data_IF_747923818488
#
_entry.id   IF_747923818488
#
_cell.length_a   1.000
_cell.length_b   1.000
_cell.length_c   1.000
_cell.angle_alpha   90.00
_cell.angle_beta   90.00
_cell.angle_gamma   90.00
#
_symmetry.space_group_name_H-M   'P 1'
#
loop_
_entity.id
_entity.type
_entity.pdbx_description
1 polymer ?
#
# COMPACT_ATOMS: atom_id res chain seq x y z
N UNK A 1 1.14 -10.45 2.98
CA UNK A 1 1.82 -11.74 2.70
C UNK A 1 2.21 -11.59 1.26
N UNK A 2 3.75 -12.02 1.16
CA UNK A 2 4.39 -11.88 -0.36
C UNK A 2 4.54 -13.96 -0.20
N UNK A 3 3.70 -13.90 -1.97
CA UNK A 3 3.83 -15.13 -2.24
C UNK A 3 4.85 -15.34 -3.36
N UNK A 4 5.94 -16.49 -3.47
CA UNK A 4 7.22 -16.38 -4.67
C UNK A 4 6.57 -17.88 -4.67
N UNK A 5 6.57 -18.37 -6.13
CA UNK A 5 6.47 -19.28 -6.44
C UNK A 5 7.57 -20.99 -6.23
N UNK A 6 7.46 -21.26 -5.78
CA UNK A 6 8.10 -22.57 -5.38
C UNK A 6 8.67 -22.72 -3.87
N UNK A 7 8.53 -21.29 -3.22
CA UNK A 7 9.12 -21.08 -1.56
C UNK A 7 7.82 -21.00 -0.88
N UNK A 8 7.96 -22.02 0.37
CA UNK A 8 7.03 -21.83 1.24
C UNK A 8 7.45 -20.79 2.29
N UNK A 9 8.28 -19.98 2.01
CA UNK A 9 8.89 -18.85 3.21
C UNK A 9 7.59 -18.00 2.71
N UNK A 10 7.23 -17.29 3.70
CA UNK A 10 5.97 -16.25 3.82
C UNK A 10 7.18 -15.23 4.77
N UNK A 11 6.87 -13.66 3.91
CA UNK A 11 7.29 -12.48 4.79
C UNK A 11 6.50 -11.89 4.91
N UNK A 12 6.39 -11.09 6.27
CA UNK A 12 5.72 -10.12 6.99
C UNK A 12 5.94 -8.84 6.81
N UNK A 13 5.24 -8.09 6.32
CA UNK A 13 5.73 -6.61 6.48
C UNK A 13 4.48 -5.71 7.67
N UNK A 14 5.43 -4.73 8.52
CA UNK A 14 4.65 -3.89 8.99
C UNK A 14 3.91 -2.66 8.53
N UNK A 15 2.30 -2.69 9.39
CA UNK A 15 1.35 -1.25 8.80
C UNK A 15 1.36 -1.06 10.02
N UNK A 16 1.66 0.71 9.80
CA UNK A 16 0.94 1.51 10.65
C UNK A 16 -0.87 1.35 10.93
N UNK A 17 -1.45 1.26 12.19
CA UNK A 17 -2.48 1.28 12.26
C UNK A 17 -3.06 2.70 12.01
N UNK A 18 -4.47 2.48 11.94
CA UNK A 18 -5.09 3.65 11.49
C UNK A 18 -6.18 3.93 12.19
N UNK A 19 -6.16 5.46 13.28
CA UNK A 19 -7.37 5.17 13.73
C UNK A 19 -8.27 5.59 13.38
N UNK A 20 -8.09 6.62 12.47
CA UNK A 20 -9.66 6.85 11.96
C UNK A 20 -9.80 6.58 10.57
N UNK A 21 -11.10 6.03 10.69
CA UNK A 21 -11.25 5.19 9.40
C UNK A 21 -12.42 5.84 8.94
N UNK A 22 -12.13 5.92 7.17
CA UNK A 22 -13.64 6.66 6.87
C UNK A 22 -14.19 6.08 5.84
N UNK A 23 -13.34 5.51 4.49
CA UNK A 23 -14.04 4.39 4.03
C UNK A 23 -12.76 3.65 3.52
N UNK A 24 -12.92 2.64 3.10
CA UNK A 24 -12.31 1.38 2.80
C UNK A 24 -12.22 1.00 1.49
N UNK A 25 -12.89 1.61 0.80
CA UNK A 25 -13.59 1.23 -0.74
C UNK A 25 -12.44 2.13 -1.57
N UNK A 26 -11.26 0.96 -2.37
CA UNK A 26 -10.55 1.60 -3.36
C UNK A 26 -9.07 1.33 -2.74
N UNK A 27 -9.22 1.31 -1.41
CA UNK A 27 -7.54 0.94 -0.61
C UNK A 27 -6.95 0.10 -1.25
N UNK A 28 -7.32 -1.01 -1.59
CA UNK A 28 -6.67 -2.39 -2.05
C UNK A 28 -6.31 -1.60 -3.51
N UNK A 29 -6.90 -0.72 -4.20
CA UNK A 29 -6.16 -0.46 -5.90
C UNK A 29 -4.56 0.71 -5.39
N UNK A 30 -5.28 1.18 -4.66
CA UNK A 30 -4.22 2.42 -3.44
C UNK A 30 -2.92 1.75 -3.53
N UNK A 31 -3.46 0.64 -2.52
CA UNK A 31 -1.97 -0.35 -2.32
C UNK A 31 -1.43 -0.65 -3.07
N UNK A 32 -1.90 -1.49 -4.55
CA UNK A 32 -1.75 -2.17 -5.99
C UNK A 32 -0.49 -1.04 -6.40
N UNK A 33 -1.37 0.29 -6.40
CA UNK A 33 -0.93 1.21 -7.26
C UNK A 33 0.42 1.68 -6.79
N UNK A 34 0.51 2.06 -5.24
CA UNK A 34 2.03 1.80 -4.61
C UNK A 34 2.83 0.91 -4.48
N UNK A 35 2.19 -0.03 -4.79
CA UNK A 35 3.46 -1.37 -4.77
C UNK A 35 4.53 -1.35 -6.66
N UNK A 36 3.27 -1.31 -7.62
CA UNK A 36 3.08 -1.09 -9.05
C UNK A 36 4.14 -0.11 -9.27
N UNK A 37 3.78 1.07 -8.54
CA UNK A 37 4.49 2.48 -8.82
C UNK A 37 6.23 2.32 -8.63
N UNK A 38 6.06 2.29 -7.24
CA UNK A 38 7.67 1.59 -6.46
C UNK A 38 8.47 0.70 -7.52
N UNK A 39 7.77 -0.69 -7.86
CA UNK A 39 8.65 -1.64 -8.53
C UNK A 39 9.16 -0.91 -10.31
N UNK A 40 8.08 -0.03 -10.80
CA UNK A 40 8.50 0.96 -11.96
C UNK A 40 9.75 1.61 -12.02
N UNK A 41 9.40 2.03 -10.57
CA UNK A 41 11.03 3.10 -10.16
C UNK A 41 12.34 2.24 -9.59
N UNK A 42 11.97 0.88 -9.80
CA UNK A 42 13.06 -0.13 -9.76
C UNK A 42 13.86 -0.45 -8.34
N UNK A 43 12.78 -0.03 -7.35
CA UNK A 43 12.48 -0.22 -5.91
C UNK A 43 12.43 -1.40 -5.61
N UNK A 44 13.34 -1.83 -4.40
CA UNK A 44 13.65 -3.20 -3.73
C UNK A 44 11.34 -3.49 -3.61
N UNK A 45 11.16 -5.02 -3.37
CA UNK A 45 10.42 -5.18 -2.91
C UNK A 45 9.86 -4.78 -1.19
N UNK A 46 10.10 -4.58 -0.35
CA UNK A 46 10.52 -4.09 0.75
C UNK A 46 9.71 -2.50 0.92
N UNK A 47 10.21 -1.66 -0.12
CA UNK A 47 9.59 -0.26 -0.77
C UNK A 47 8.72 -0.15 -1.04
N UNK A 48 8.47 -1.36 -2.19
CA UNK A 48 7.44 -1.56 -2.91
C UNK A 48 6.02 -1.67 -2.14
N UNK A 49 6.23 -2.86 -0.74
CA UNK A 49 4.99 -3.01 0.28
C UNK A 49 5.10 -1.56 0.92
N UNK A 50 5.87 -1.15 1.61
CA UNK A 50 6.10 -0.21 2.16
C UNK A 50 5.06 1.37 1.40
N UNK A 51 5.59 1.89 0.35
CA UNK A 51 4.39 2.36 -0.83
C UNK A 51 3.02 2.06 -0.44
N UNK A 52 2.84 0.68 -1.12
CA UNK A 52 1.31 0.27 -1.02
C UNK A 52 0.41 0.59 0.60
N UNK A 53 1.53 -0.04 1.63
CA UNK A 53 1.12 0.14 2.97
C UNK A 53 0.42 1.57 2.89
N UNK A 54 1.32 2.77 2.52
CA UNK A 54 1.49 4.03 2.76
C UNK A 54 0.17 4.88 1.88
N UNK A 55 0.27 4.15 0.22
CA UNK A 55 -1.00 4.78 -0.14
C UNK A 55 -2.36 3.84 -0.10
N UNK A 56 -2.39 2.44 0.80
CA UNK A 56 -4.15 2.16 0.80
C UNK A 56 -4.36 3.15 2.10
N UNK A 57 -3.08 3.33 3.26
CA UNK A 57 -3.70 4.20 4.71
C UNK A 57 -4.37 5.40 3.98
N UNK A 58 -3.60 5.81 3.02
CA UNK A 58 -3.91 6.97 2.37
C UNK A 58 -4.99 7.53 2.36
N UNK A 59 -5.79 6.08 1.60
CA UNK A 59 -6.82 5.86 0.83
C UNK A 59 -7.78 5.80 1.77
N UNK A 60 -7.98 5.20 2.53
CA UNK A 60 -8.52 4.53 4.10
C UNK A 60 -9.24 6.26 4.60
N UNK A 61 -7.91 6.72 4.74
CA UNK A 61 -8.61 8.27 5.35
C UNK A 61 -9.54 9.83 4.72
N UNK A 62 -9.59 8.95 3.20
CA UNK A 62 -10.85 9.76 2.19
C UNK A 62 -11.86 9.05 1.80
N UNK A 63 -13.13 9.70 1.58
CA UNK A 63 -14.59 8.96 0.56
C UNK A 63 -14.08 8.71 -0.94
N UNK A 64 -14.76 7.18 -1.03
CA UNK A 64 -14.16 6.85 -2.00
C UNK A 64 -12.61 6.69 -2.94
N UNK A 65 -12.32 6.60 -4.25
CA UNK A 65 -10.93 6.01 -4.45
C UNK A 65 -10.16 6.83 -4.45
N UNK A 66 -10.13 8.36 -3.30
CA UNK A 66 -8.80 9.11 -3.75
C UNK A 66 -7.87 9.61 -2.77
N UNK A 67 -6.90 9.84 -3.29
CA UNK A 67 -5.76 10.21 -2.61
C UNK A 67 -5.49 11.76 -2.24
N UNK A 68 -5.44 11.98 -0.66
CA UNK A 68 -5.33 13.29 -0.43
C UNK A 68 -4.08 14.09 -1.35
N UNK A 69 -4.24 15.55 -1.69
CA UNK A 69 -3.51 16.42 -2.44
C UNK A 69 -2.19 16.10 -1.24
N UNK A 70 -0.56 16.56 -2.41
CA UNK A 70 0.43 16.49 -1.73
C UNK A 70 0.15 17.88 -0.59
N UNK A 71 1.37 17.60 0.66
CA UNK A 71 1.19 18.54 1.25
C UNK A 71 2.55 19.39 1.05
N UNK A 72 2.04 20.88 0.72
CA UNK A 72 3.41 22.01 0.12
C UNK A 72 4.93 21.66 1.20
#
# INVERSE_FOLDING_TARGET
IIAIQGKEKTTSFPVKPIEDIVDTDGAGDAFAGGVVGALLLHQHIEKAIEAGNTLGGLCIGQNEPVLPLPKD
#
